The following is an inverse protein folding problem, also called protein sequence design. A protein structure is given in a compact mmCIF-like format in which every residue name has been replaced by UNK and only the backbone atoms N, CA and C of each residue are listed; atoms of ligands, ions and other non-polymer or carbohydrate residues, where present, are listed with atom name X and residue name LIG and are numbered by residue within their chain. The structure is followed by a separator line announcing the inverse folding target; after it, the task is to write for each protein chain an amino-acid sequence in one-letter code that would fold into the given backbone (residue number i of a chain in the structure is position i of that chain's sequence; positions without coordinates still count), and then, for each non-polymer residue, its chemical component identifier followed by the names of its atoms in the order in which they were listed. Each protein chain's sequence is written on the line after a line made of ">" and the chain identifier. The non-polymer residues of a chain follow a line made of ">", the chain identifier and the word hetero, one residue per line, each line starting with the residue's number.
data_IF_021545279789
#
_entry.id   IF_021545279789
#
_cell.length_a   1.000
_cell.length_b   1.000
_cell.length_c   1.000
_cell.angle_alpha   90.00
_cell.angle_beta   90.00
_cell.angle_gamma   90.00
#
_symmetry.space_group_name_H-M   'P 1'
#
loop_
_entity.id
_entity.type
_entity.pdbx_description
1 polymer ?
#
# COMPACT_ATOMS: atom_id res chain seq x y z
N UNK A 1 -3.24 18.96 30.35
CA UNK A 1 -1.96 19.79 29.34
C UNK A 1 -0.60 19.00 30.16
N UNK A 2 -0.09 17.83 29.25
CA UNK A 2 1.31 17.69 29.18
C UNK A 2 2.21 18.16 27.90
N UNK A 3 2.73 19.46 28.66
CA UNK A 3 4.01 19.89 27.68
C UNK A 3 4.99 18.84 27.40
N UNK A 4 4.83 18.31 25.87
CA UNK A 4 5.67 17.93 25.38
C UNK A 4 7.07 18.90 25.14
N UNK A 5 8.03 18.70 26.17
CA UNK A 5 9.18 19.21 25.80
C UNK A 5 9.80 18.78 24.39
N UNK A 6 10.04 19.88 23.15
CA UNK A 6 10.45 20.06 22.04
C UNK A 6 12.09 19.48 22.32
N UNK A 7 13.19 18.63 21.95
CA UNK A 7 14.05 18.43 22.21
C UNK A 7 14.26 19.23 20.97
N UNK A 8 15.83 20.14 21.66
CA UNK A 8 16.05 21.21 20.87
C UNK A 8 17.06 20.35 19.78
N UNK A 9 16.92 20.90 17.92
CA UNK A 9 17.80 20.26 17.34
C UNK A 9 19.44 20.86 17.05
N UNK A 10 20.09 20.14 18.06
CA UNK A 10 21.68 20.26 18.01
C UNK A 10 22.28 20.44 16.72
N UNK A 11 21.73 18.90 16.06
CA UNK A 11 22.18 18.74 14.39
C UNK A 11 22.47 19.80 13.85
N UNK A 12 21.55 20.69 13.13
CA UNK A 12 21.03 21.63 12.64
C UNK A 12 22.22 23.08 13.33
N UNK A 13 22.03 23.22 14.58
CA UNK A 13 23.10 24.19 15.50
C UNK A 13 24.12 23.83 15.10
N UNK A 14 24.85 22.76 15.00
CA UNK A 14 25.81 22.19 14.96
C UNK A 14 26.59 22.50 13.29
N UNK A 15 25.87 22.26 12.61
CA UNK A 15 26.39 22.86 11.24
C UNK A 15 25.84 24.06 10.48
N UNK A 16 25.03 25.00 11.28
CA UNK A 16 24.81 26.32 10.60
C UNK A 16 26.08 26.80 11.62
N UNK A 17 26.78 26.73 13.00
CA UNK A 17 27.70 27.49 13.15
C UNK A 17 28.96 26.40 12.02
N UNK A 18 29.44 25.35 11.98
CA UNK A 18 30.27 25.27 11.17
C UNK A 18 30.57 25.84 9.56
N UNK A 19 28.88 26.48 9.13
CA UNK A 19 28.82 26.93 8.26
C UNK A 19 28.82 28.75 8.61
N UNK A 20 29.71 29.41 9.68
CA UNK A 20 29.62 30.59 10.04
C UNK A 20 28.24 31.35 9.40
N UNK A 21 27.16 30.72 9.67
CA UNK A 21 25.60 31.03 9.19
C UNK A 21 24.88 31.89 10.29
N UNK A 22 24.47 33.11 10.34
CA UNK A 22 23.54 33.61 11.39
C UNK A 22 21.62 33.34 10.94
N UNK A 23 21.27 33.21 11.72
CA UNK A 23 20.06 33.02 11.99
C UNK A 23 19.25 33.77 10.35
N UNK A 24 18.99 34.97 10.60
CA UNK A 24 18.79 35.85 9.63
C UNK A 24 19.17 35.71 8.22
N UNK A 25 20.76 34.92 8.23
CA UNK A 25 21.51 35.01 6.93
C UNK A 25 20.98 33.78 6.58
N UNK A 26 20.62 32.62 7.02
CA UNK A 26 19.89 31.28 6.64
C UNK A 26 18.99 31.60 6.14
N UNK A 27 17.91 32.08 7.02
CA UNK A 27 16.22 32.51 6.71
C UNK A 27 16.34 33.41 5.27
N UNK A 28 17.28 34.28 4.75
CA UNK A 28 17.54 34.90 3.86
C UNK A 28 17.55 33.79 2.56
N UNK A 29 18.35 33.33 2.60
CA UNK A 29 19.52 32.61 1.47
C UNK A 29 18.21 31.37 1.00
N UNK A 30 17.64 30.81 2.23
CA UNK A 30 15.99 29.49 2.20
C UNK A 30 15.20 30.47 1.38
N UNK A 31 15.08 31.73 1.47
CA UNK A 31 13.87 32.68 1.07
C UNK A 31 14.42 32.56 -0.57
N UNK A 32 15.66 33.25 -0.65
CA UNK A 32 16.44 33.70 -2.04
C UNK A 32 16.19 32.32 -3.00
N UNK A 33 16.31 31.29 -2.03
CA UNK A 33 16.74 29.88 -2.92
C UNK A 33 15.05 29.43 -3.34
N UNK A 34 14.21 29.31 -2.58
CA UNK A 34 12.92 29.26 -2.64
C UNK A 34 12.36 29.64 -4.18
N UNK A 35 12.47 31.35 -4.15
CA UNK A 35 12.46 32.10 -5.06
C UNK A 35 12.42 32.01 -6.47
N UNK A 36 14.04 31.38 -6.51
CA UNK A 36 14.85 30.51 -7.90
C UNK A 36 14.21 29.52 -8.41
N UNK A 37 13.89 28.66 -7.07
CA UNK A 37 13.37 27.09 -7.78
C UNK A 37 12.13 26.65 -8.04
N UNK A 38 11.92 27.85 -8.34
CA UNK A 38 10.37 27.52 -9.80
C UNK A 38 9.13 27.18 -8.18
N UNK A 39 9.43 27.01 -7.31
CA UNK A 39 7.79 26.41 -6.27
C UNK A 39 6.96 27.88 -6.02
N UNK A 40 6.00 27.49 -4.36
CA UNK A 40 6.04 28.19 -3.82
C UNK A 40 7.04 29.75 -3.01
N UNK A 41 7.14 30.29 -2.72
CA UNK A 41 7.95 31.27 -1.99
C UNK A 41 7.86 30.42 -0.66
N UNK A 42 9.16 30.36 0.30
CA UNK A 42 8.84 29.70 1.37
C UNK A 42 9.05 31.11 2.25
N UNK A 43 8.02 31.42 3.35
CA UNK A 43 8.07 32.64 4.11
C UNK A 43 8.86 31.80 5.11
N UNK A 44 9.87 32.42 5.49
CA UNK A 44 10.73 32.20 6.55
C UNK A 44 11.92 33.43 7.21
N UNK A 45 11.90 33.65 8.25
CA UNK A 45 12.91 34.51 8.89
C UNK A 45 13.39 34.04 10.05
N UNK A 46 14.19 34.93 10.65
CA UNK A 46 15.05 34.61 11.67
C UNK A 46 14.34 34.25 12.86
N UNK A 47 12.98 34.14 13.16
CA UNK A 47 12.16 33.67 13.92
C UNK A 47 11.87 32.09 13.36
N UNK A 48 11.48 31.68 12.50
CA UNK A 48 11.05 30.69 12.15
C UNK A 48 12.11 29.78 12.22
N UNK A 49 13.99 29.97 11.88
CA UNK A 49 15.12 29.34 12.27
C UNK A 49 15.13 29.22 13.63
N UNK A 50 14.85 29.66 14.70
CA UNK A 50 14.80 29.59 16.01
C UNK A 50 14.06 28.92 16.50
N UNK A 51 12.65 28.93 16.02
CA UNK A 51 12.09 27.70 16.12
C UNK A 51 12.24 26.21 15.82
N UNK A 52 12.84 26.39 14.51
CA UNK A 52 13.62 25.04 14.13
C UNK A 52 14.91 24.60 14.79
N UNK A 53 15.55 25.22 15.33
CA UNK A 53 16.24 24.97 16.69
C UNK A 53 15.90 24.41 17.75
N UNK A 54 15.02 25.35 18.30
CA UNK A 54 14.14 24.80 19.85
C UNK A 54 12.95 23.93 19.42
N UNK A 55 13.34 23.07 18.12
CA UNK A 55 13.01 21.36 17.75
C UNK A 55 11.70 21.70 17.04
N UNK A 56 11.58 22.50 16.47
CA UNK A 56 9.70 22.59 15.35
C UNK A 56 10.36 21.99 14.44
N UNK A 57 10.06 21.29 13.62
CA UNK A 57 10.12 20.32 12.66
C UNK A 57 9.72 21.76 11.24
N UNK A 58 10.59 22.39 10.08
CA UNK A 58 9.96 22.78 8.73
C UNK A 58 9.07 22.01 8.17
N UNK A 59 8.55 22.16 6.92
CA UNK A 59 8.06 21.80 5.86
C UNK A 59 9.09 21.08 5.10
N UNK A 60 9.14 19.84 4.81
CA UNK A 60 9.73 19.35 3.64
C UNK A 60 10.85 19.42 2.75
N UNK A 61 10.01 20.73 1.71
CA UNK A 61 10.55 21.74 0.85
C UNK A 61 11.77 22.48 1.73
N UNK A 62 11.38 22.78 2.73
CA UNK A 62 12.14 24.11 3.58
C UNK A 62 13.50 23.00 4.45
N UNK A 63 13.65 21.98 4.79
CA UNK A 63 13.99 21.32 5.06
C UNK A 63 15.62 21.03 4.06
N UNK A 64 14.93 20.78 2.80
CA UNK A 64 15.86 20.63 1.56
C UNK A 64 16.38 21.81 0.99
N UNK A 65 15.75 23.06 1.09
CA UNK A 65 16.47 24.02 1.00
C UNK A 65 17.66 24.49 2.04
N UNK A 66 17.09 24.38 3.65
CA UNK A 66 17.68 24.24 4.65
C UNK A 66 19.58 23.95 3.83
N UNK A 67 19.40 22.57 4.08
CA UNK A 67 20.31 21.49 3.61
C UNK A 67 21.18 21.96 2.15
N UNK A 68 20.61 22.32 1.23
CA UNK A 68 20.90 23.30 0.13
C UNK A 68 21.90 24.25 0.14
N UNK A 69 20.92 25.19 1.37
CA UNK A 69 22.13 26.10 1.29
C UNK A 69 23.07 26.20 2.29
N UNK A 70 22.92 25.05 3.03
CA UNK A 70 24.01 25.00 3.78
C UNK A 70 25.46 24.09 3.02
N UNK A 71 24.74 23.14 2.03
CA UNK A 71 25.74 22.42 1.14
C UNK A 71 26.63 23.69 0.42
N UNK A 72 26.08 24.99 -0.21
CA UNK A 72 26.46 26.42 -0.65
C UNK A 72 27.33 26.46 0.27
N UNK A 73 27.26 27.03 1.74
CA UNK A 73 27.82 27.43 2.41
C UNK A 73 29.35 26.71 2.67
N UNK A 74 29.26 25.78 2.72
CA UNK A 74 30.36 24.91 3.22
C UNK A 74 30.92 24.28 2.17
N UNK A 75 30.68 24.49 0.44
CA UNK A 75 31.28 23.55 -0.26
C UNK A 75 31.51 22.06 -0.08
N UNK A 76 30.73 21.40 0.70
CA UNK A 76 30.04 20.07 0.52
C UNK A 76 29.04 19.57 1.21
N UNK A 77 28.64 18.43 0.41
CA UNK A 77 27.57 18.24 0.37
C UNK A 77 27.05 17.75 1.95
N UNK A 78 25.66 18.20 2.29
CA UNK A 78 25.06 18.24 3.51
C UNK A 78 23.63 17.81 3.44
N UNK A 79 23.86 16.73 4.53
CA UNK A 79 22.35 15.95 4.08
C UNK A 79 21.17 16.35 5.16
N UNK A 80 20.00 15.81 4.86
CA UNK A 80 18.82 15.78 5.97
C UNK A 80 19.58 15.55 6.86
N UNK A 81 19.50 14.52 7.35
CA UNK A 81 20.07 13.62 8.66
C UNK A 81 21.53 14.63 9.05
N UNK A 82 22.41 14.97 8.90
CA UNK A 82 23.28 15.66 9.18
C UNK A 82 22.57 17.12 10.26
N UNK A 83 21.38 17.66 9.45
CA UNK A 83 20.90 18.58 10.10
C UNK A 83 20.04 18.31 10.72
N UNK A 84 19.73 17.01 11.15
CA UNK A 84 18.75 16.40 11.67
C UNK A 84 17.26 16.09 11.72
N UNK A 85 16.88 16.20 10.22
CA UNK A 85 15.82 15.82 9.26
C UNK A 85 16.42 15.23 8.61
N UNK A 86 15.34 13.91 9.45
CA UNK A 86 15.23 12.69 8.08
C UNK A 86 14.64 12.87 6.83
N UNK A 87 15.04 12.42 5.65
CA UNK A 87 14.36 12.30 4.58
C UNK A 87 12.68 11.99 4.35
N UNK A 88 12.42 11.36 5.45
CA UNK A 88 10.94 10.96 5.73
C UNK A 88 9.71 12.04 6.19
N UNK A 89 10.49 13.20 6.27
CA UNK A 89 10.08 14.79 6.35
C UNK A 89 9.27 15.17 5.30
N UNK A 90 10.07 14.57 4.20
CA UNK A 90 9.49 14.87 2.63
C UNK A 90 7.96 14.68 2.38
N UNK A 91 7.11 14.60 2.67
CA UNK A 91 5.61 13.45 2.40
C UNK A 91 5.54 12.78 0.93
N UNK A 92 6.55 13.43 0.10
CA UNK A 92 6.62 12.76 -1.21
C UNK A 92 7.60 11.77 -1.27
N UNK A 93 8.35 11.18 -0.19
CA UNK A 93 9.30 10.34 -0.11
C UNK A 93 8.45 8.82 -0.58
N UNK A 94 9.01 8.21 -1.87
CA UNK A 94 8.36 6.48 -2.37
C UNK A 94 7.25 6.77 -3.05
N UNK A 95 7.17 8.04 -2.94
CA UNK A 95 5.54 8.64 -4.16
C UNK A 95 6.12 8.29 -5.57
N UNK A 96 7.26 9.03 -5.75
CA UNK A 96 7.84 9.02 -6.55
C UNK A 96 8.47 8.03 -7.46
N UNK A 97 8.52 7.86 -8.95
CA UNK A 97 8.77 6.49 -9.64
C UNK A 97 10.52 7.10 -9.57
N UNK A 98 11.16 6.37 -8.87
CA UNK A 98 12.66 7.31 -9.67
C UNK A 98 13.42 6.30 -10.50
N UNK A 99 14.37 7.27 -11.31
CA UNK A 99 14.90 6.36 -12.69
C UNK A 99 16.31 5.36 -12.09
N UNK A 100 16.70 5.77 -10.86
CA UNK A 100 17.72 4.85 -10.60
C UNK A 100 17.29 3.96 -9.45
N UNK A 101 17.89 2.59 -9.24
CA UNK A 101 17.18 1.49 -8.00
C UNK A 101 17.79 2.22 -7.37
N UNK A 102 18.89 2.96 -7.20
CA UNK A 102 19.38 3.88 -5.45
C UNK A 102 18.50 4.54 -5.19
N UNK A 103 18.26 5.33 -5.59
CA UNK A 103 17.01 5.94 -5.51
C UNK A 103 15.69 5.39 -4.56
N UNK A 104 15.21 4.18 -5.29
CA UNK A 104 14.64 3.41 -4.57
C UNK A 104 14.27 2.57 -3.22
N UNK A 105 16.25 2.29 -3.06
CA UNK A 105 16.82 1.83 -2.35
C UNK A 105 16.40 2.75 -0.85
N UNK A 106 16.90 4.48 -1.03
CA UNK A 106 16.70 5.18 -0.10
C UNK A 106 15.32 5.51 0.60
N UNK A 107 14.69 5.40 -0.56
CA UNK A 107 13.10 5.68 -0.31
C UNK A 107 12.34 4.66 0.81
N UNK A 108 13.00 3.14 -0.16
CA UNK A 108 12.45 2.05 0.69
C UNK A 108 12.93 2.15 1.92
N UNK A 109 14.39 2.14 2.36
CA UNK A 109 15.20 2.29 3.51
C UNK A 109 14.52 3.54 4.56
N UNK A 110 14.04 4.96 3.90
CA UNK A 110 13.45 5.92 4.53
C UNK A 110 11.84 5.30 5.06
N UNK A 111 11.20 4.49 4.20
CA UNK A 111 9.90 3.91 4.68
C UNK A 111 9.80 2.95 5.81
N UNK A 112 10.68 1.87 5.58
CA UNK A 112 11.08 0.87 6.64
C UNK A 112 11.58 1.30 8.04
N UNK A 113 12.49 2.70 7.98
CA UNK A 113 12.98 3.01 9.05
C UNK A 113 11.68 3.52 9.78
N UNK A 114 11.12 4.97 9.01
CA UNK A 114 9.92 5.26 10.12
C UNK A 114 8.71 4.17 10.66
N UNK A 115 8.98 2.92 9.74
CA UNK A 115 7.63 2.51 10.08
C UNK A 115 7.86 1.39 11.43
N UNK A 116 9.28 0.93 11.53
CA UNK A 116 10.02 0.31 12.88
C UNK A 116 10.03 1.51 13.66
N UNK A 117 10.78 2.55 13.89
CA UNK A 117 10.92 3.47 14.80
C UNK A 117 9.75 3.94 15.49
N UNK A 118 8.63 4.36 14.87
CA UNK A 118 7.26 4.74 15.45
C UNK A 118 6.19 4.26 14.70
N UNK A 119 5.68 2.82 14.95
CA UNK A 119 5.05 2.57 14.54
C UNK A 119 3.21 2.82 15.36
N UNK A 120 3.34 3.47 16.60
CA UNK A 120 1.96 4.32 16.55
C UNK A 120 2.30 5.80 16.80
N UNK A 121 3.54 6.23 16.48
CA UNK A 121 3.22 8.00 16.49
C UNK A 121 3.60 8.61 15.46
N UNK A 122 3.91 8.26 14.22
CA UNK A 122 4.03 8.87 12.89
C UNK A 122 2.60 9.47 12.53
N UNK A 123 2.47 10.65 12.26
CA UNK A 123 1.28 11.11 11.57
C UNK A 123 1.02 10.35 10.33
N UNK A 124 0.15 9.86 10.02
CA UNK A 124 -0.42 8.76 9.06
C UNK A 124 -0.06 9.67 7.63
N UNK A 125 0.98 8.89 6.82
CA UNK A 125 1.07 9.25 5.19
C UNK A 125 0.06 9.35 4.62
N UNK A 126 -0.59 10.56 4.08
CA UNK A 126 -1.46 11.00 2.78
C UNK A 126 -1.36 9.84 1.48
N UNK A 127 -2.31 9.70 1.33
CA UNK A 127 -2.54 9.18 -0.39
C UNK A 127 -2.54 9.56 -1.48
N UNK A 128 -1.92 10.04 -2.53
CA UNK A 128 -1.75 10.60 -3.37
C UNK A 128 -2.18 10.50 -4.57
N UNK A 129 -3.29 10.83 -4.97
CA UNK A 129 -3.88 9.87 -6.00
C UNK A 129 -3.30 10.50 -7.27
N UNK A 130 -2.67 10.99 -7.26
CA UNK A 130 -2.03 11.74 -8.85
C UNK A 130 -0.31 10.47 -9.00
N UNK A 131 0.11 9.89 -7.95
CA UNK A 131 0.69 9.07 -8.11
C UNK A 131 1.11 8.18 -9.03
N UNK A 132 -0.18 7.77 -8.58
CA UNK A 132 -0.86 6.67 -9.86
C UNK A 132 -0.69 6.96 -11.28
N UNK A 133 -0.89 7.84 -11.56
CA UNK A 133 -1.87 8.22 -13.12
C UNK A 133 -0.55 8.81 -13.72
N UNK A 134 0.59 8.69 -12.77
CA UNK A 134 1.85 8.89 -13.70
C UNK A 134 2.71 7.80 -13.40
N UNK A 135 2.51 6.96 -12.65
CA UNK A 135 2.52 5.59 -13.08
C UNK A 135 2.24 4.52 -14.33
N UNK A 136 1.10 4.56 -14.34
CA UNK A 136 0.18 3.99 -15.40
C UNK A 136 0.48 4.73 -16.66
N UNK A 137 1.00 6.08 -16.48
CA UNK A 137 1.79 6.48 -18.03
C UNK A 137 2.90 6.24 -18.12
N UNK A 138 3.91 6.12 -17.28
CA UNK A 138 5.33 5.37 -17.78
C UNK A 138 5.62 3.69 -18.04
N UNK A 139 4.45 3.42 -17.09
CA UNK A 139 4.09 1.91 -17.28
C UNK A 139 3.93 1.77 -19.07
N UNK A 140 2.90 2.46 -19.78
CA UNK A 140 2.28 2.31 -21.23
C UNK A 140 3.22 3.06 -22.21
N UNK A 141 4.57 3.55 -21.68
CA UNK A 141 5.08 4.61 -22.61
C UNK A 141 6.54 4.28 -22.46
N UNK A 142 6.78 3.44 -21.66
CA UNK A 142 8.76 3.85 -21.12
C UNK A 142 9.02 2.28 -22.05
N UNK A 143 9.93 2.44 -22.38
CA UNK A 143 10.79 1.68 -23.14
C UNK A 143 11.46 0.45 -22.38
N UNK A 144 11.19 -0.60 -22.85
CA UNK A 144 11.68 -2.13 -21.62
C UNK A 144 13.46 -1.72 -21.16
N UNK A 145 14.20 -0.86 -21.65
CA UNK A 145 15.24 -0.44 -21.22
C UNK A 145 15.45 -0.20 -19.50
N UNK A 146 15.58 -1.35 -18.83
CA UNK A 146 15.92 -0.25 -17.86
C UNK A 146 17.78 0.38 -17.66
N UNK A 147 18.48 1.26 -17.77
CA UNK A 147 19.27 1.96 -17.62
C UNK A 147 19.74 1.98 -16.74
N UNK A 148 19.82 0.94 -15.42
CA UNK A 148 20.61 1.03 -14.37
C UNK A 148 21.94 0.59 -14.81
N UNK A 149 22.72 1.39 -14.10
CA UNK A 149 24.18 1.35 -14.15
C UNK A 149 24.77 0.22 -13.61
N UNK A 150 26.01 -0.87 -13.97
CA UNK A 150 26.31 -1.76 -13.24
C UNK A 150 26.85 -1.25 -11.84
N UNK A 151 26.26 -2.51 -10.84
CA UNK A 151 27.24 -1.54 -9.64
C UNK A 151 28.64 -1.53 -9.33
N UNK A 152 29.50 -0.57 -8.44
CA UNK A 152 30.85 -0.26 -9.10
C UNK A 152 31.38 -1.45 -8.33
N UNK A 153 30.85 -2.35 -7.02
CA UNK A 153 31.43 -3.36 -6.57
C UNK A 153 30.30 -4.22 -6.02
N UNK A 154 30.06 -5.36 -6.94
CA UNK A 154 29.18 -6.44 -7.62
C UNK A 154 29.76 -7.19 -6.06
N UNK A 155 28.40 -7.32 -4.85
CA UNK A 155 28.45 -8.49 -4.11
C UNK A 155 27.87 -9.58 -4.81
N UNK A 156 28.48 -11.03 -4.30
CA UNK A 156 27.92 -12.31 -5.41
C UNK A 156 27.06 -12.74 -4.42
N UNK A 157 25.46 -12.59 -5.15
CA UNK A 157 24.22 -12.96 -4.64
C UNK A 157 24.35 -14.51 -4.76
N UNK A 158 23.98 -15.27 -4.19
CA UNK A 158 23.91 -16.41 -4.43
C UNK A 158 22.59 -17.09 -5.05
N UNK A 159 22.11 -18.13 -5.06
CA UNK A 159 20.85 -18.54 -5.45
C UNK A 159 20.15 -18.78 -4.04
N UNK A 160 20.82 -19.16 -3.24
CA UNK A 160 20.24 -19.30 -1.53
C UNK A 160 19.92 -18.22 -0.90
N UNK A 161 20.35 -16.84 -1.26
CA UNK A 161 19.96 -15.66 -0.90
C UNK A 161 18.57 -15.46 -1.94
N UNK A 162 17.98 -15.45 -2.56
CA UNK A 162 17.55 -15.62 -3.52
C UNK A 162 16.18 -16.44 -2.74
N UNK A 163 16.55 -17.67 -2.66
CA UNK A 163 15.49 -18.46 -2.10
C UNK A 163 15.48 -18.17 -0.56
N UNK A 164 16.08 -17.76 0.12
CA UNK A 164 16.18 -17.30 1.41
C UNK A 164 14.53 -15.90 1.31
N UNK A 165 14.79 -15.42 0.23
CA UNK A 165 13.56 -13.70 0.16
C UNK A 165 12.62 -15.08 0.10
N UNK A 166 12.60 -15.46 -0.79
CA UNK A 166 11.48 -16.43 -1.21
C UNK A 166 10.20 -17.06 -0.69
N UNK A 167 11.19 -17.70 0.47
CA UNK A 167 10.32 -18.88 1.35
C UNK A 167 10.12 -17.75 3.09
N UNK A 168 10.83 -16.33 2.86
CA UNK A 168 10.60 -15.40 4.05
C UNK A 168 9.30 -15.04 3.47
N UNK A 169 8.78 -14.76 2.42
CA UNK A 169 7.60 -14.22 1.59
C UNK A 169 6.95 -14.87 1.56
N UNK A 170 6.45 -16.09 1.38
CA UNK A 170 5.69 -17.38 1.54
C UNK A 170 5.09 -17.45 2.92
N UNK A 171 6.42 -17.32 4.10
CA UNK A 171 6.15 -17.94 5.52
C UNK A 171 5.00 -16.37 5.65
N UNK A 172 5.38 -15.38 5.87
CA UNK A 172 4.72 -13.86 5.75
C UNK A 172 3.30 -13.61 5.39
N UNK A 173 3.28 -14.14 3.99
CA UNK A 173 2.00 -14.24 3.06
C UNK A 173 0.71 -15.47 3.84
N UNK A 174 1.84 -16.50 3.82
CA UNK A 174 0.74 -17.02 4.90
C UNK A 174 0.35 -16.75 6.37
N UNK A 175 1.13 -16.06 7.15
CA UNK A 175 0.66 -15.43 7.97
C UNK A 175 -0.56 -14.64 7.84
N UNK A 176 -0.33 -13.49 6.50
CA UNK A 176 -1.36 -12.64 6.53
C UNK A 176 -2.68 -13.03 6.11
N UNK A 177 -2.78 -14.05 5.26
CA UNK A 177 -4.06 -15.18 5.13
C UNK A 177 -4.35 -15.76 6.24
N UNK A 178 -3.89 -16.09 7.41
CA UNK A 178 -4.50 -16.64 8.09
C UNK A 178 -4.77 -15.37 9.49
N UNK A 179 -4.21 -14.54 9.19
CA UNK A 179 -4.33 -13.63 10.79
C UNK A 179 -3.85 -12.07 10.92
N UNK A 180 -4.43 -12.14 9.40
CA UNK A 180 -4.90 -10.11 8.81
C UNK A 180 -2.90 -9.68 8.50
N UNK A 181 -3.05 -8.87 7.40
CA UNK A 181 -1.91 -8.29 7.51
C UNK A 181 -0.96 -7.73 8.68
N UNK A 182 -1.75 -7.27 10.01
CA UNK A 182 -1.30 -6.69 11.21
C UNK A 182 0.10 -7.59 11.79
N UNK A 183 -0.35 -8.69 11.34
CA UNK A 183 0.78 -9.90 12.22
C UNK A 183 1.72 -9.87 11.50
N UNK A 184 2.10 -10.03 10.56
CA UNK A 184 3.42 -9.97 9.16
C UNK A 184 3.96 -8.38 9.08
N UNK A 185 3.38 -7.45 9.05
CA UNK A 185 3.47 -5.93 8.94
C UNK A 185 5.08 -5.52 9.26
N UNK A 186 5.28 -5.56 10.57
CA UNK A 186 6.63 -5.15 11.31
C UNK A 186 7.65 -6.09 10.69
N UNK A 187 7.57 -7.73 10.95
CA UNK A 187 8.50 -8.70 10.16
C UNK A 187 8.69 -8.70 8.72
N UNK A 188 7.57 -7.98 7.89
CA UNK A 188 8.19 -7.86 7.03
C UNK A 188 8.95 -6.65 6.59
N UNK A 189 8.91 -5.49 7.30
CA UNK A 189 9.84 -4.11 7.23
C UNK A 189 10.51 -4.55 7.56
N UNK A 190 10.97 -5.66 9.25
CA UNK A 190 11.76 -5.45 9.21
C UNK A 190 13.29 -6.22 8.78
N UNK A 191 12.46 -7.29 7.92
CA UNK A 191 12.70 -8.66 7.34
C UNK A 191 13.71 -7.38 5.79
N UNK A 192 12.74 -6.93 5.23
CA UNK A 192 13.18 -5.84 4.19
C UNK A 192 14.53 -4.92 4.61
N UNK A 193 14.47 -4.33 5.45
CA UNK A 193 15.17 -3.25 6.23
C UNK A 193 16.54 -4.20 6.36
N UNK A 194 16.62 -4.66 7.34
CA UNK A 194 17.79 -5.41 7.52
C UNK A 194 18.41 -6.47 7.06
N UNK A 195 17.72 -7.61 6.35
CA UNK A 195 17.91 -8.29 5.33
C UNK A 195 18.61 -7.97 3.64
N UNK A 196 17.52 -7.61 2.99
CA UNK A 196 17.55 -7.29 1.86
C UNK A 196 17.67 -5.64 1.64
N UNK A 197 17.58 -4.99 2.02
CA UNK A 197 17.99 -3.45 1.67
C UNK A 197 19.53 -3.28 1.48
N UNK A 198 20.24 -3.71 2.10
CA UNK A 198 21.97 -3.71 2.42
C UNK A 198 22.61 -4.43 0.90
N UNK A 199 22.08 -5.29 0.53
CA UNK A 199 22.49 -6.00 -0.51
C UNK A 199 22.46 -5.59 -1.91
N UNK A 200 20.75 -4.74 -2.18
CA UNK A 200 20.67 -4.42 -3.39
C UNK A 200 21.68 -3.29 -4.06
N UNK A 201 22.38 -2.39 -3.47
CA UNK A 201 23.22 -1.75 -4.20
C UNK A 201 24.37 -2.45 -4.88
N UNK A 202 24.43 -3.82 -4.40
CA UNK A 202 25.86 -4.15 -4.50
C UNK A 202 25.23 -5.26 -5.51
N UNK A 203 24.17 -5.53 -6.25
CA UNK A 203 23.31 -6.56 -7.45
C UNK A 203 23.14 -6.39 -8.51
N UNK A 204 23.60 -6.46 -9.68
CA UNK A 204 23.22 -5.83 -10.97
C UNK A 204 21.78 -6.84 -11.64
N UNK A 205 21.14 -6.09 -11.78
CA UNK A 205 19.66 -6.45 -12.62
C UNK A 205 20.15 -7.34 -14.00
N UNK A 206 21.09 -7.37 -14.67
CA UNK A 206 21.53 -7.41 -16.12
C UNK A 206 22.22 -9.23 -15.81
N UNK A 207 22.58 -9.33 -14.51
CA UNK A 207 23.25 -10.75 -14.47
C UNK A 207 21.61 -11.82 -13.70
N UNK A 208 21.75 -13.18 -14.26
CA UNK A 208 20.65 -13.75 -14.04
C UNK A 208 19.86 -13.82 -12.57
N UNK A 209 20.99 -14.48 -12.29
CA UNK A 209 20.64 -14.29 -10.54
C UNK A 209 20.24 -12.97 -10.07
N UNK A 210 20.63 -11.78 -10.52
CA UNK A 210 20.48 -10.86 -9.79
C UNK A 210 18.93 -9.99 -10.36
N UNK A 211 18.43 -10.77 -11.51
CA UNK A 211 17.37 -10.40 -11.88
C UNK A 211 16.24 -11.49 -10.91
N UNK A 212 16.42 -12.36 -10.75
CA UNK A 212 16.07 -13.44 -9.69
C UNK A 212 15.58 -12.52 -8.67
N UNK A 213 17.02 -12.26 -7.87
CA UNK A 213 17.28 -11.79 -6.49
C UNK A 213 16.17 -10.67 -6.85
N UNK A 214 15.98 -9.75 -7.57
CA UNK A 214 15.00 -8.29 -8.06
C UNK A 214 13.93 -8.78 -7.76
N UNK A 215 13.59 -9.86 -8.74
CA UNK A 215 12.23 -10.22 -8.75
C UNK A 215 11.69 -10.46 -6.92
N UNK A 216 11.96 -11.47 -6.19
CA UNK A 216 11.89 -11.50 -5.14
C UNK A 216 11.35 -10.53 -4.01
N UNK A 217 12.58 -9.53 -4.33
CA UNK A 217 12.51 -8.31 -3.67
C UNK A 217 11.48 -7.31 -3.88
N UNK A 218 11.06 -7.17 -5.03
CA UNK A 218 9.84 -6.46 -5.73
C UNK A 218 8.60 -7.21 -4.98
N UNK A 219 8.64 -9.03 -4.53
CA UNK A 219 7.25 -9.91 -4.58
C UNK A 219 7.05 -9.39 -2.62
N UNK A 220 8.44 -9.39 -2.27
CA UNK A 220 8.55 -8.96 -0.30
C UNK A 220 8.24 -7.48 -0.78
N UNK A 221 8.58 -6.54 -1.10
CA UNK A 221 8.01 -5.47 -1.03
C UNK A 221 6.65 -5.24 -1.18
N UNK A 222 6.61 -5.63 -2.53
CA UNK A 222 5.04 -5.91 -2.74
C UNK A 222 4.32 -6.18 -1.75
N UNK A 223 4.97 -7.09 -0.60
CA UNK A 223 3.69 -7.61 0.57
C UNK A 223 3.68 -6.45 1.48
N UNK A 224 4.99 -5.62 1.72
CA UNK A 224 4.81 -5.08 2.54
C UNK A 224 3.97 -4.00 2.28
N UNK A 225 3.57 -3.38 1.07
CA UNK A 225 2.27 -2.76 0.71
C UNK A 225 1.28 -3.49 0.93
N UNK A 226 1.01 -4.55 0.63
CA UNK A 226 -0.49 -4.98 1.31
C UNK A 226 -0.77 -5.28 2.39
N UNK A 227 0.42 -5.70 3.44
CA UNK A 227 -0.24 -5.51 4.65
C UNK A 227 0.00 -4.58 5.54
N UNK A 228 0.00 -3.30 5.09
CA UNK A 228 0.04 -1.91 5.38
C UNK A 228 -1.01 -1.54 4.56
N UNK A 229 -1.42 -1.62 3.59
CA UNK A 229 -3.02 -1.61 3.12
C UNK A 229 -3.77 -2.40 3.99
N UNK A 230 -3.88 -3.40 4.42
CA UNK A 230 -5.02 -4.13 4.98
C UNK A 230 -4.91 -4.08 6.57
N UNK A 231 -4.27 -2.71 6.85
CA UNK A 231 -3.85 -2.23 7.99
C UNK A 231 -4.35 -0.22 8.11
N UNK A 232 -4.75 -0.13 6.86
CA UNK A 232 -5.42 1.14 7.02
C UNK A 232 -4.26 1.73 6.62
N UNK A 233 -2.85 1.15 6.53
CA UNK A 233 -1.61 2.34 6.49
C UNK A 233 -1.48 3.10 5.01
N UNK A 234 -3.04 3.15 4.46
CA UNK A 234 -2.79 3.73 3.09
C UNK A 234 -1.97 4.11 1.87
N UNK A 235 -1.19 5.34 2.66
CA UNK A 235 -0.57 6.38 1.99
C UNK A 235 0.97 5.33 2.49
N UNK A 236 1.34 4.86 3.45
CA UNK A 236 2.36 3.81 3.70
C UNK A 236 2.21 3.13 2.76
N UNK A 237 1.65 2.41 2.11
CA UNK A 237 1.06 1.00 1.31
C UNK A 237 1.38 1.74 -0.08
N UNK A 238 0.74 2.74 -0.42
CA UNK A 238 0.84 3.19 -1.96
C UNK A 238 2.63 3.44 -1.92
N UNK A 239 3.26 3.62 -1.47
CA UNK A 239 4.63 4.05 -1.22
C UNK A 239 5.77 2.92 -1.62
N UNK A 240 5.13 1.61 -0.67
CA UNK A 240 6.11 0.50 -0.69
C UNK A 240 5.29 0.21 -1.92
N UNK A 241 4.03 -0.10 -2.59
CA UNK A 241 3.44 -0.59 -4.00
C UNK A 241 4.44 0.16 -4.73
N UNK A 242 4.49 1.93 -5.02
CA UNK A 242 5.38 2.29 -6.31
C UNK A 242 7.09 2.23 -6.00
N UNK A 243 7.54 1.38 -4.93
CA UNK A 243 8.89 0.58 -5.05
C UNK A 243 8.91 -0.42 -5.39
N UNK A 244 8.33 -0.91 -5.02
CA UNK A 244 7.96 -2.97 -5.12
C UNK A 244 7.82 -2.85 -7.26
N UNK A 245 7.03 -1.79 -7.69
CA UNK A 245 7.20 -1.53 -9.07
C UNK A 245 7.91 -1.28 -9.92
N UNK A 246 8.85 -0.17 -9.14
CA UNK A 246 10.19 -0.13 -9.82
C UNK A 246 11.42 -1.26 -9.85
N UNK A 247 11.38 -2.19 -8.42
CA UNK A 247 12.21 -2.87 -8.36
C UNK A 247 11.80 -4.48 -9.52
N UNK A 248 10.10 -4.29 -9.72
CA UNK A 248 9.80 -5.73 -10.41
C UNK A 248 10.28 -5.50 -11.95
N UNK A 249 10.01 -3.98 -12.00
CA UNK A 249 10.58 -2.90 -13.69
C UNK A 249 12.08 -3.45 -13.99
N UNK A 250 12.79 -3.54 -12.86
CA UNK A 250 14.21 -3.99 -12.91
C UNK A 250 14.69 -5.27 -13.04
N UNK A 251 14.02 -6.74 -12.46
CA UNK A 251 13.49 -7.32 -12.87
C UNK A 251 13.02 -8.01 -14.20
N UNK A 252 12.55 -6.98 -15.13
CA UNK A 252 11.70 -7.02 -16.25
C UNK A 252 10.39 -8.02 -16.23
N UNK A 253 10.44 -8.27 -15.06
CA UNK A 253 9.54 -9.09 -14.61
C UNK A 253 7.74 -8.06 -15.17
N UNK A 254 7.18 -8.91 -16.15
CA UNK A 254 5.99 -7.58 -16.63
C UNK A 254 4.72 -8.18 -15.69
N UNK A 255 4.81 -9.76 -15.58
CA UNK A 255 3.90 -10.25 -14.89
C UNK A 255 3.51 -9.49 -13.21
N UNK A 256 4.89 -9.42 -12.41
CA UNK A 256 4.59 -9.21 -11.15
C UNK A 256 4.46 -7.40 -11.24
N UNK A 257 5.24 -6.57 -12.08
CA UNK A 257 4.37 -5.13 -12.87
C UNK A 257 2.92 -5.09 -12.32
N UNK A 258 2.11 -5.78 -13.21
CA UNK A 258 0.78 -6.34 -13.55
C UNK A 258 0.24 -6.16 -12.34
N UNK A 259 0.48 -7.53 -11.75
CA UNK A 259 0.24 -7.51 -10.30
C UNK A 259 0.28 -6.57 -8.90
N UNK A 260 1.10 -5.78 -9.07
CA UNK A 260 1.69 -4.81 -8.30
C UNK A 260 0.03 -3.53 -8.85
N UNK A 261 0.55 -3.03 -9.79
CA UNK A 261 -0.71 -2.13 -10.14
C UNK A 261 -2.35 -2.69 -10.00
N UNK A 262 -2.35 -4.60 -10.45
CA UNK A 262 -3.43 -4.31 -9.50
C UNK A 262 -3.87 -4.68 -7.80
N UNK A 263 -2.75 -4.27 -7.20
CA UNK A 263 -3.19 -3.93 -5.58
C UNK A 263 -3.38 -2.86 -5.54
N UNK A 264 -2.47 -1.97 -6.62
CA UNK A 264 -2.98 -0.10 -6.10
C UNK A 264 -4.30 -0.14 -7.26
N UNK A 265 -5.07 -1.09 -8.08
CA UNK A 265 -6.21 -0.63 -8.03
C UNK A 265 -7.28 -1.19 -7.25
N UNK A 266 -7.20 -2.08 -6.50
CA UNK A 266 -7.88 -2.88 -5.43
C UNK A 266 -7.64 -1.20 -4.22
N UNK A 267 -6.83 -1.15 -4.27
CA UNK A 267 -6.44 0.27 -2.51
C UNK A 267 -7.06 1.05 -3.22
N UNK A 268 -7.05 1.97 -4.63
CA UNK A 268 -7.55 3.20 -4.94
C UNK A 268 -9.14 2.70 -5.35
N UNK A 269 -9.73 1.62 -5.47
CA UNK A 269 -11.23 1.17 -5.29
C UNK A 269 -11.46 1.24 -3.72
N UNK A 270 -10.92 0.94 -2.67
CA UNK A 270 -11.14 1.11 -1.93
C UNK A 270 -11.55 2.33 -0.89
N UNK A 271 -10.24 3.20 -1.58
CA UNK A 271 -10.53 4.81 -1.43
C UNK A 271 -11.99 5.27 -1.98
N UNK A 272 -12.64 4.96 -2.88
CA UNK A 272 -13.12 5.73 -3.32
C UNK A 272 -12.77 6.10 -4.92
N UNK A 273 -11.36 6.32 -5.30
CA UNK A 273 -10.61 6.50 -6.93
C UNK A 273 -11.13 5.62 -7.61
N UNK A 274 -12.50 5.87 -8.36
CA UNK A 274 -12.86 4.36 -8.84
C UNK A 274 -11.92 4.42 -10.10
N UNK A 275 -12.40 5.64 -10.92
CA UNK A 275 -11.65 6.09 -11.92
C UNK A 275 -10.10 5.47 -12.03
N UNK A 276 -9.77 5.63 -10.99
CA UNK A 276 -8.09 5.57 -11.09
C UNK A 276 -7.98 4.30 -10.90
N UNK A 277 -8.64 3.36 -10.55
CA UNK A 277 -8.95 1.91 -10.30
C UNK A 277 -9.17 1.49 -11.46
N UNK A 278 -9.94 1.75 -12.53
CA UNK A 278 -10.11 0.87 -13.60
C UNK A 278 -8.57 1.53 -15.11
N UNK A 279 -8.20 2.48 -14.31
CA UNK A 279 -6.91 2.90 -14.73
C UNK A 279 -5.65 2.08 -14.82
N UNK A 280 -5.48 1.49 -13.27
CA UNK A 280 -4.34 0.97 -12.91
C UNK A 280 -4.82 -0.27 -13.38
N UNK A 281 -5.87 -1.46 -13.34
CA UNK A 281 -5.90 -2.33 -13.50
C UNK A 281 -6.10 -2.78 -15.16
N UNK A 282 -6.82 -1.98 -16.27
CA UNK A 282 -6.68 -1.96 -17.21
C UNK A 282 -5.28 -1.24 -17.88
N UNK A 283 -4.02 -0.67 -17.15
CA UNK A 283 -3.03 -0.66 -17.46
C UNK A 283 -2.25 -1.99 -17.17
N UNK A 284 -2.31 -2.85 -16.04
CA UNK A 284 -1.91 -4.63 -15.59
C UNK A 284 -2.06 -4.95 -16.49
N UNK A 285 -2.95 -5.27 -17.59
CA UNK A 285 -3.46 -6.15 -18.60
C UNK A 285 -3.21 -6.28 -19.85
N UNK A 286 -3.04 -4.44 -20.21
CA UNK A 286 -2.47 -4.60 -21.14
C UNK A 286 -1.08 -4.57 -21.21
N UNK A 287 -0.24 -3.63 -20.28
CA UNK A 287 1.29 -3.82 -19.82
C UNK A 287 2.19 -5.48 -20.13
N UNK A 288 1.11 -6.03 -19.12
CA UNK A 288 1.01 -7.65 -19.19
C UNK A 288 1.35 -8.42 -19.98
N UNK A 289 0.72 -7.97 -21.08
CA UNK A 289 0.05 -9.10 -22.22
C UNK A 289 0.92 -9.73 -22.41
N UNK A 290 1.12 -11.37 -22.65
CA UNK A 290 1.35 -12.13 -23.08
C UNK A 290 3.12 -12.42 -22.40
N UNK A 291 2.75 -11.94 -21.06
CA UNK A 291 3.85 -12.18 -20.39
C UNK A 291 3.61 -12.76 -18.86
N UNK A 292 1.79 -12.69 -18.49
CA UNK A 292 1.49 -12.95 -17.44
C UNK A 292 0.22 -14.13 -17.76
N UNK A 293 0.09 -14.97 -17.05
CA UNK A 293 -0.34 -16.43 -17.11
C UNK A 293 -2.02 -16.31 -16.98
N UNK A 294 -2.55 -16.84 -17.70
CA UNK A 294 -4.17 -16.93 -17.76
C UNK A 294 -4.95 -16.39 -16.30
N UNK A 295 -4.72 -17.19 -15.35
CA UNK A 295 -4.74 -17.11 -13.70
C UNK A 295 -4.68 -15.43 -13.48
N UNK A 296 -3.43 -14.93 -14.10
CA UNK A 296 -3.03 -13.82 -13.57
C UNK A 296 -3.92 -12.45 -14.39
N UNK A 297 -4.15 -12.85 -15.51
CA UNK A 297 -4.63 -11.93 -16.69
C UNK A 297 -6.27 -11.88 -15.80
N UNK A 298 -6.94 -13.46 -15.44
CA UNK A 298 -8.51 -13.01 -15.08
C UNK A 298 -8.28 -12.04 -13.37
N UNK A 299 -7.25 -12.48 -12.47
CA UNK A 299 -7.23 -11.42 -11.57
C UNK A 299 -7.37 -9.69 -12.07
N UNK A 300 -6.80 -9.56 -13.00
CA UNK A 300 -6.51 -8.14 -13.67
C UNK A 300 -8.23 -7.59 -13.67
N UNK A 301 -8.39 -8.45 -14.73
CA UNK A 301 -10.11 -8.53 -15.37
C UNK A 301 -11.07 -8.13 -14.17
N UNK A 302 -10.73 -9.24 -13.01
CA UNK A 302 -11.76 -9.13 -11.54
C UNK A 302 -11.46 -7.76 -10.91
N UNK A 303 -9.92 -7.05 -10.86
CA UNK A 303 -10.07 -5.70 -10.25
C UNK A 303 -10.81 -5.00 -11.23
N UNK A 304 -10.47 -4.61 -12.46
CA UNK A 304 -11.57 -3.42 -13.31
C UNK A 304 -13.00 -3.82 -13.06
N UNK A 305 -13.81 -5.31 -12.94
CA UNK A 305 -14.79 -5.28 -12.49
C UNK A 305 -15.41 -4.35 -11.49
N UNK A 306 -14.63 -4.84 -10.16
CA UNK A 306 -14.84 -4.15 -8.98
C UNK A 306 -15.06 -2.73 -8.73
N UNK A 307 -13.70 -2.27 -9.79
CA UNK A 307 -13.92 -0.58 -9.83
C UNK A 307 -15.07 -0.33 -10.75
N UNK A 308 -15.92 -1.00 -11.64
CA UNK A 308 -16.89 -0.92 -12.69
C UNK A 308 -17.98 -0.83 -11.52
N UNK A 309 -18.03 -1.98 -11.24
CA UNK A 309 -19.20 -2.11 -10.19
C UNK A 309 -19.41 -0.70 -9.07
N UNK A 310 -18.65 -0.26 -8.72
CA UNK A 310 -18.50 0.91 -7.53
C UNK A 310 -19.04 1.86 -8.32
N UNK A 311 -19.33 2.18 -10.00
CA UNK A 311 -19.60 2.81 -10.76
C UNK A 311 -20.66 2.71 -11.04
N UNK A 312 -21.16 1.22 -10.54
CA UNK A 312 -22.77 1.00 -11.23
C UNK A 312 -22.80 0.79 -12.48
N UNK A 313 -21.84 0.30 -13.37
CA UNK A 313 -21.28 0.37 -14.72
C UNK A 313 -22.05 -1.33 -15.32
N UNK A 314 -22.91 -1.88 -15.13
CA UNK A 314 -23.83 -3.28 -14.86
C UNK A 314 -22.78 -3.81 -16.05
N UNK A 315 -23.61 -3.75 -17.32
CA UNK A 315 -22.84 -4.19 -18.88
C UNK A 315 -21.35 -4.41 -18.60
N UNK A 316 -20.66 -3.46 -18.25
CA UNK A 316 -18.81 -3.39 -18.13
C UNK A 316 -18.41 -4.51 -17.23
N UNK A 317 -19.32 -4.53 -16.10
CA UNK A 317 -18.89 -5.09 -14.95
C UNK A 317 -19.38 -6.68 -15.56
N UNK A 318 -20.34 -7.35 -16.47
CA UNK A 318 -20.52 -8.63 -16.66
C UNK A 318 -19.58 -8.83 -17.98
N UNK A 319 -19.22 -7.97 -18.59
CA UNK A 319 -18.04 -8.09 -19.80
C UNK A 319 -16.84 -8.19 -19.10
N UNK A 320 -16.78 -7.68 -17.74
CA UNK A 320 -14.77 -8.00 -16.94
C UNK A 320 -14.94 -9.64 -16.47
N UNK A 321 -15.71 -9.58 -15.93
CA UNK A 321 -16.53 -10.74 -14.91
C UNK A 321 -16.03 -12.07 -16.17
N UNK A 322 -17.14 -11.64 -16.83
CA UNK A 322 -16.85 -13.09 -17.79
C UNK A 322 -15.71 -12.91 -18.55
N UNK A 323 -15.00 -12.14 -18.98
CA UNK A 323 -13.30 -12.01 -19.35
C UNK A 323 -12.74 -12.22 -18.64
N UNK A 324 -12.68 -12.51 -17.35
CA UNK A 324 -11.91 -13.00 -16.07
C UNK A 324 -12.35 -14.16 -16.08
N UNK A 325 -13.53 -14.88 -16.09
CA UNK A 325 -13.92 -15.96 -15.97
C UNK A 325 -13.53 -16.65 -17.40
N UNK A 326 -13.40 -16.48 -18.72
CA UNK A 326 -12.62 -17.03 -19.11
C UNK A 326 -11.12 -17.00 -19.64
N UNK A 327 -10.61 -16.73 -19.19
CA UNK A 327 -9.07 -16.29 -19.09
C UNK A 327 -8.88 -17.44 -17.81
N UNK A 328 -9.00 -17.43 -16.81
CA UNK A 328 -8.89 -18.72 -15.77
C UNK A 328 -9.53 -19.70 -15.79
N UNK A 329 -10.68 -20.22 -17.43
CA UNK A 329 -10.92 -21.80 -17.59
C UNK A 329 -10.01 -22.15 -18.36
N UNK A 330 -9.32 -20.80 -19.08
CA UNK A 330 -8.26 -21.48 -20.28
C UNK A 330 -6.74 -21.81 -19.78
N UNK A 331 -6.26 -21.94 -17.96
CA UNK A 331 -5.17 -21.89 -17.39
C UNK A 331 -4.79 -23.03 -17.29
N UNK A 332 -3.38 -23.76 -17.80
CA UNK A 332 -2.96 -24.79 -16.92
C UNK A 332 -1.72 -23.88 -15.51
N UNK A 333 -2.51 -24.26 -14.16
CA UNK A 333 -1.74 -23.66 -13.10
C UNK A 333 -0.60 -23.75 -12.96
N UNK A 334 0.08 -24.63 -13.68
CA UNK A 334 1.85 -25.32 -13.45
C UNK A 334 2.93 -24.12 -13.79
N UNK A 335 2.49 -23.38 -14.52
CA UNK A 335 3.04 -22.02 -14.98
C UNK A 335 2.86 -20.91 -14.21
N UNK A 336 1.94 -20.88 -12.97
CA UNK A 336 1.78 -19.57 -12.12
C UNK A 336 2.50 -19.38 -11.70
N UNK A 337 2.66 -18.67 -11.02
CA UNK A 337 3.78 -17.69 -10.07
C UNK A 337 2.97 -18.33 -8.52
N UNK A 338 3.78 -18.54 -7.99
CA UNK A 338 3.57 -18.67 -6.40
C UNK A 338 2.28 -17.80 -5.72
N UNK A 339 3.11 -16.19 -6.13
CA UNK A 339 1.70 -14.93 -5.79
C UNK A 339 0.50 -15.18 -5.99
N UNK A 340 0.29 -15.99 -7.02
CA UNK A 340 -0.99 -16.01 -7.67
C UNK A 340 -1.59 -17.33 -7.58
N UNK A 341 -0.99 -18.17 -6.77
CA UNK A 341 -1.76 -19.54 -6.35
C UNK A 341 -3.43 -19.48 -5.39
N UNK A 342 -3.48 -18.28 -4.86
CA UNK A 342 -4.82 -18.11 -3.91
C UNK A 342 -5.86 -17.67 -4.84
N UNK A 343 -5.30 -17.33 -5.93
CA UNK A 343 -6.66 -16.75 -7.29
C UNK A 343 -6.69 -17.81 -7.96
N UNK A 344 -8.24 -18.55 -7.10
CA UNK A 344 -8.47 -20.00 -7.94
C UNK A 344 -10.11 -19.50 -8.31
N UNK A 345 -11.04 -20.72 -8.32
CA UNK A 345 -12.48 -20.28 -8.78
C UNK A 345 -13.21 -20.03 -7.24
N UNK A 346 -12.70 -19.72 -6.55
CA UNK A 346 -13.26 -19.54 -5.35
C UNK A 346 -12.83 -17.75 -5.20
N UNK A 347 -11.64 -17.72 -5.00
CA UNK A 347 -11.81 -16.29 -4.99
C UNK A 347 -12.56 -15.80 -6.07
N UNK A 348 -12.61 -16.27 -7.53
CA UNK A 348 -12.61 -15.57 -9.07
C UNK A 348 -14.18 -15.31 -8.28
N UNK A 349 -14.88 -16.42 -7.37
CA UNK A 349 -16.33 -16.26 -6.70
C UNK A 349 -16.90 -15.02 -5.90
N UNK A 350 -15.59 -15.32 -4.99
CA UNK A 350 -15.67 -14.03 -4.06
C UNK A 350 -15.69 -12.62 -5.04
N UNK A 351 -14.66 -12.48 -5.72
CA UNK A 351 -15.09 -11.10 -6.75
C UNK A 351 -16.21 -10.83 -7.64
N UNK A 352 -17.13 -12.32 -8.01
CA UNK A 352 -17.99 -11.51 -8.96
C UNK A 352 -19.50 -11.56 -7.31
N UNK A 353 -19.14 -11.88 -6.21
CA UNK A 353 -20.19 -12.09 -5.46
C UNK A 353 -20.54 -10.04 -4.96
N UNK A 354 -18.67 -9.95 -4.45
CA UNK A 354 -18.42 -8.55 -4.52
C UNK A 354 -19.41 -7.24 -5.65
N UNK A 355 -19.11 -7.68 -6.80
CA UNK A 355 -19.60 -6.49 -7.50
C UNK A 355 -21.28 -6.86 -7.87
N UNK A 356 -21.52 -7.68 -7.58
CA UNK A 356 -23.09 -7.96 -7.51
C UNK A 356 -24.06 -7.30 -6.27
N UNK A 357 -23.16 -7.50 -5.22
CA UNK A 357 -23.44 -6.43 -4.18
C UNK A 357 -23.41 -5.22 -4.20
N UNK A 358 -22.47 -4.60 -4.63
CA UNK A 358 -22.44 -3.49 -5.06
C UNK A 358 -23.42 -2.51 -5.81
N UNK A 359 -23.35 -3.14 -7.36
CA UNK A 359 -24.69 -3.21 -7.89
C UNK A 359 -26.01 -3.49 -7.30
N UNK A 360 -26.06 -4.03 -6.31
CA UNK A 360 -27.39 -4.37 -5.71
C UNK A 360 -28.28 -5.59 -6.05
N UNK A 361 -27.37 -6.12 -7.12
CA UNK A 361 -28.46 -7.43 -7.04
C UNK A 361 -28.31 -8.91 -6.28
N UNK A 362 -28.64 -8.81 -5.21
CA UNK A 362 -29.05 -9.46 -3.90
C UNK A 362 -28.94 -10.99 -4.12
N UNK A 363 -29.88 -11.50 -5.02
CA UNK A 363 -29.77 -13.04 -5.77
C UNK A 363 -28.44 -13.28 -6.27
N UNK A 364 -27.36 -12.62 -7.43
CA UNK A 364 -26.75 -13.19 -7.87
C UNK A 364 -24.95 -12.68 -6.67
N UNK A 365 -25.37 -11.84 -5.66
CA UNK A 365 -24.13 -11.70 -4.87
C UNK A 365 -24.17 -12.66 -3.73
N UNK A 366 -25.57 -13.51 -3.09
CA UNK A 366 -25.68 -14.74 -2.31
C UNK A 366 -25.00 -15.62 -3.12
N UNK A 367 -25.72 -15.86 -4.24
CA UNK A 367 -25.18 -17.48 -5.15
C UNK A 367 -23.65 -17.03 -4.49
N UNK A 368 -23.24 -16.43 -5.40
CA UNK A 368 -21.38 -16.52 -5.58
C UNK A 368 -21.10 -15.96 -3.69
N UNK A 369 -21.28 -15.45 -3.49
CA UNK A 369 -20.47 -15.38 -1.79
C UNK A 369 -20.54 -16.99 -1.51
N UNK A 370 -22.06 -17.53 -1.14
CA UNK A 370 -22.34 -19.20 -0.87
C UNK A 370 -21.34 -20.25 -1.44
N UNK A 371 -21.08 -19.69 -3.11
CA UNK A 371 -20.19 -21.22 -4.04
C UNK A 371 -18.66 -20.26 -3.58
N UNK A 372 -18.23 -19.24 -3.08
CA UNK A 372 -16.87 -18.86 -2.80
C UNK A 372 -16.87 -19.31 -1.53
N UNK A 373 -17.52 -19.32 -0.41
CA UNK A 373 -17.08 -19.78 0.74
C UNK A 373 -17.33 -21.46 0.76
N UNK A 374 -17.59 -21.82 0.07
CA UNK A 374 -18.14 -23.65 -0.15
C UNK A 374 -16.86 -23.94 -0.84
N UNK A 375 -16.12 -23.52 -1.69
CA UNK A 375 -14.98 -23.80 -2.59
C UNK A 375 -13.55 -23.34 -1.82
N UNK A 376 -13.64 -22.29 -0.68
CA UNK A 376 -12.46 -21.83 0.23
C UNK A 376 -11.88 -23.02 0.98
N UNK A 377 -10.89 -22.99 0.82
CA UNK A 377 -10.19 -23.24 2.09
C UNK A 377 -10.02 -22.67 3.57
N UNK A 378 -10.37 -23.36 4.50
CA UNK A 378 -10.01 -22.83 5.69
C UNK A 378 -8.90 -22.18 6.60
N UNK A 379 -8.20 -22.07 5.95
CA UNK A 379 -6.54 -21.54 6.11
C UNK A 379 -6.91 -20.16 5.55
N UNK A 380 -7.44 -19.65 4.63
CA UNK A 380 -8.22 -17.99 4.16
C UNK A 380 -9.22 -17.74 5.16
N UNK A 381 -8.74 -17.58 6.32
CA UNK A 381 -9.46 -16.81 7.58
C UNK A 381 -10.27 -15.63 6.99
N UNK A 382 -9.47 -14.65 6.32
CA UNK A 382 -9.45 -13.41 6.75
C UNK A 382 -10.27 -13.58 4.94
N UNK A 383 -10.29 -13.84 3.84
CA UNK A 383 -10.75 -13.55 2.72
C UNK A 383 -12.23 -14.24 2.76
N UNK A 384 -12.50 -15.33 3.95
CA UNK A 384 -13.74 -15.96 4.25
C UNK A 384 -14.39 -15.10 4.90
N UNK A 385 -13.67 -14.27 5.89
CA UNK A 385 -14.15 -12.97 6.23
C UNK A 385 -14.96 -12.01 5.70
N UNK A 386 -14.45 -11.76 4.35
CA UNK A 386 -14.85 -10.63 3.36
C UNK A 386 -15.95 -11.20 2.51
N UNK A 387 -16.45 -12.74 2.16
CA UNK A 387 -17.11 -13.55 1.47
C UNK A 387 -18.24 -13.77 2.61
N UNK A 388 -18.09 -13.88 3.57
CA UNK A 388 -19.30 -13.69 4.62
C UNK A 388 -19.79 -11.92 4.80
N UNK A 389 -19.19 -11.41 5.04
CA UNK A 389 -19.46 -9.64 5.30
C UNK A 389 -20.22 -9.58 4.10
N UNK A 390 -19.95 -9.97 2.77
CA UNK A 390 -20.79 -9.74 1.53
C UNK A 390 -22.20 -10.61 1.55
N UNK A 391 -21.30 -11.69 1.96
CA UNK A 391 -22.77 -12.90 1.98
C UNK A 391 -24.45 -12.06 3.62
N UNK A 392 -23.84 -11.34 4.81
CA UNK A 392 -25.06 -10.73 5.37
C UNK A 392 -24.76 -10.03 5.04
N UNK A 393 -24.40 -9.15 3.62
CA UNK A 393 -25.07 -7.67 3.04
C UNK A 393 -25.82 -7.97 2.34
N UNK A 394 -25.93 -9.24 1.45
CA UNK A 394 -26.56 -9.84 0.27
C UNK A 394 -27.92 -10.32 0.94
N UNK A 395 -28.21 -10.94 1.99
CA UNK A 395 -29.14 -10.85 2.44
C UNK A 395 -29.73 -10.16 3.10
N UNK A 396 -29.20 -8.83 3.82
CA UNK A 396 -30.17 -7.58 3.84
C UNK A 396 -30.66 -6.98 2.56
N UNK A 397 -29.79 -7.15 1.77
CA UNK A 397 -30.40 -6.23 0.66
C UNK A 397 -31.73 -7.28 0.25
N UNK A 398 -31.62 -8.69 0.42
CA UNK A 398 -33.13 -9.76 0.31
C UNK A 398 -33.64 -9.47 1.06
N UNK A 399 -33.43 -8.77 2.06
CA UNK A 399 -35.17 -8.25 3.08
C UNK A 399 -34.93 -9.50 4.15
N UNK A 400 -33.88 -10.24 4.32
CA UNK A 400 -33.72 -11.38 5.06
C UNK A 400 -32.39 -11.08 6.60
N UNK A 401 -33.45 -10.10 7.12
CA UNK A 401 -32.98 -9.88 8.35
C UNK A 401 -32.37 -10.67 9.56
N UNK A 402 -32.99 -12.03 9.46
CA UNK A 402 -32.27 -13.07 10.30
C UNK A 402 -30.83 -13.39 9.62
N UNK A 403 -31.20 -14.03 8.65
CA UNK A 403 -30.11 -14.67 8.09
C UNK A 403 -28.91 -13.58 8.19
N UNK A 404 -28.82 -12.35 8.04
CA UNK A 404 -28.28 -11.01 7.22
C UNK A 404 -27.11 -10.96 8.71
N UNK A 405 -27.77 -11.18 9.99
CA UNK A 405 -27.60 -10.81 11.56
C UNK A 405 -26.89 -11.94 11.55
N UNK A 406 -27.13 -13.36 11.52
CA UNK A 406 -26.59 -14.35 11.97
C UNK A 406 -24.93 -14.41 11.50
N UNK A 407 -24.92 -13.99 10.35
CA UNK A 407 -24.25 -14.29 9.14
C UNK A 407 -22.59 -13.37 9.96
N UNK A 408 -23.71 -12.36 10.32
CA UNK A 408 -22.36 -10.57 10.34
C UNK A 408 -21.86 -11.02 11.90
N UNK A 409 -22.51 -11.79 12.74
CA UNK A 409 -21.95 -11.72 14.36
C UNK A 409 -21.01 -12.82 13.83
N UNK A 410 -20.92 -13.72 13.44
CA UNK A 410 -19.86 -14.92 13.02
C UNK A 410 -18.66 -14.02 12.99
N UNK A 411 -18.83 -13.25 11.53
CA UNK A 411 -17.90 -12.17 10.77
C UNK A 411 -17.31 -11.44 12.26
N UNK A 412 -17.89 -11.43 12.99
CA UNK A 412 -17.96 -9.78 14.33
C UNK A 412 -16.75 -10.71 15.04
N UNK A 413 -17.09 -12.45 15.14
CA UNK A 413 -16.54 -12.56 16.40
C UNK A 413 -14.95 -13.52 15.86
N UNK A 414 -14.79 -13.69 14.54
CA UNK A 414 -13.69 -13.84 13.79
C UNK A 414 -12.43 -12.55 13.83
N UNK A 415 -13.31 -11.43 13.39
CA UNK A 415 -12.90 -10.29 13.14
C UNK A 415 -12.02 -10.10 14.69
N UNK A 416 -12.10 -10.20 15.93
CA UNK A 416 -11.35 -10.34 17.19
C UNK A 416 -10.11 -10.63 17.18
N UNK A 417 -10.09 -11.87 16.34
CA UNK A 417 -8.55 -12.63 16.39
C UNK A 417 -7.98 -12.33 15.03
N UNK A 418 -8.72 -11.58 14.33
CA UNK A 418 -7.68 -10.81 12.64
C UNK A 418 -7.06 -9.68 13.09
N UNK A 419 -6.07 -9.17 12.80
CA UNK A 419 -5.71 -8.13 12.71
C UNK A 419 -5.52 -7.26 11.00
N UNK A 420 -6.64 -7.17 10.18
CA UNK A 420 -7.41 -6.43 9.38
C UNK A 420 -8.03 -5.40 10.00
N UNK A 421 -8.12 -4.11 9.07
CA UNK A 421 -8.48 -2.84 9.36
C UNK A 421 -9.70 -3.27 8.00
N UNK A 422 -8.90 -3.81 6.95
CA UNK A 422 -10.46 -3.67 5.90
C UNK A 422 -11.27 -4.79 6.37
N UNK A 423 -11.65 -5.55 7.13
CA UNK A 423 -12.20 -6.54 7.86
C UNK A 423 -13.54 -6.16 8.68
N UNK A 424 -13.10 -4.71 9.41
CA UNK A 424 -13.29 -4.09 10.71
C UNK A 424 -14.21 -3.45 9.43
N UNK A 425 -13.61 -2.34 8.50
CA UNK A 425 -14.33 -1.40 7.32
C UNK A 425 -15.24 -2.08 7.15
N UNK A 426 -15.49 -3.30 6.25
CA UNK A 426 -16.56 -3.97 6.21
C UNK A 426 -17.91 -4.26 6.67
N UNK A 427 -17.36 -4.37 8.21
CA UNK A 427 -18.89 -4.95 9.08
C UNK A 427 -19.11 -3.22 9.40
N UNK A 428 -18.29 -2.60 9.23
CA UNK A 428 -18.78 -0.97 9.86
C UNK A 428 -19.85 -0.53 8.18
N UNK A 429 -19.39 -1.09 7.70
CA UNK A 429 -19.84 -0.80 5.91
C UNK A 429 -21.58 -1.21 6.45
N UNK A 430 -21.56 -2.58 6.74
CA UNK A 430 -22.50 -3.43 7.03
C UNK A 430 -23.65 -3.05 7.80
N UNK A 431 -22.95 -2.38 9.30
CA UNK A 431 -23.47 -1.39 10.09
C UNK A 431 -24.36 -0.62 9.81
N UNK A 432 -23.88 0.57 8.93
CA UNK A 432 -23.76 1.65 8.47
C UNK A 432 -25.50 1.33 7.73
N UNK A 433 -25.70 0.17 6.95
CA UNK A 433 -26.51 -0.45 6.05
C UNK A 433 -27.89 -1.04 7.08
N UNK A 434 -27.81 -1.32 8.58
CA UNK A 434 -28.67 -1.55 9.08
C UNK A 434 -29.35 -0.45 9.55
N UNK A 435 -28.73 0.94 9.45
CA UNK A 435 -29.42 1.75 10.29
C UNK A 435 -30.79 2.49 9.93
N UNK A 436 -31.52 1.59 8.57
CA UNK A 436 -32.62 1.94 8.32
C UNK A 436 -33.51 0.98 9.08
N UNK A 437 -33.07 -0.43 10.01
CA UNK A 437 -33.56 -0.97 10.71
C UNK A 437 -33.32 -1.05 12.26
N UNK A 438 -32.92 -0.11 12.57
CA UNK A 438 -32.59 0.36 13.75
C UNK A 438 -33.48 0.32 14.62
N UNK A 439 -34.47 0.32 14.59
CA UNK A 439 -35.61 -0.01 15.70
C UNK A 439 -36.35 -1.43 15.78
N UNK A 440 -35.67 -2.55 15.19
CA UNK A 440 -35.48 -3.82 14.98
C UNK A 440 -34.53 -3.98 16.44
N UNK A 441 -35.53 -5.40 16.86
CA UNK A 441 -35.15 -5.63 18.05
C UNK A 441 -33.96 -6.30 17.99
N UNK A 442 -33.76 -7.54 17.15
CA UNK A 442 -32.41 -7.95 16.92
C UNK A 442 -31.14 -7.49 15.90
N UNK A 443 -31.47 -6.20 15.58
CA UNK A 443 -30.39 -5.57 15.17
C UNK A 443 -30.23 -4.68 16.30
N UNK A 444 -30.88 -4.17 17.00
CA UNK A 444 -30.11 -3.26 18.78
C UNK A 444 -29.03 -4.39 18.99
N UNK A 445 -29.74 -5.47 19.28
CA UNK A 445 -29.03 -6.80 20.15
C UNK A 445 -27.57 -7.19 19.10
N UNK A 446 -27.98 -7.26 17.70
CA UNK A 446 -26.21 -7.26 17.09
C UNK A 446 -25.63 -5.85 17.42
N UNK A 447 -25.66 -4.38 17.26
CA UNK A 447 -25.22 -3.68 17.30
C UNK A 447 -24.63 -3.62 18.62
N UNK A 448 -25.42 -3.71 19.80
CA UNK A 448 -24.89 -3.99 21.42
C UNK A 448 -23.47 -4.99 21.32
N UNK A 449 -23.99 -5.94 21.08
CA UNK A 449 -22.83 -7.19 20.70
C UNK A 449 -21.46 -6.49 19.78
N UNK A 450 -21.40 -6.16 18.95
CA UNK A 450 -20.65 -5.24 17.81
C UNK A 450 -19.82 -4.46 18.75
N UNK A 451 -20.11 -3.82 19.36
CA UNK A 451 -19.81 -2.20 20.05
C UNK A 451 -19.06 -3.21 21.03
N UNK A 452 -19.60 -4.30 21.77
CA UNK A 452 -18.14 -5.06 22.40
C UNK A 452 -17.33 -5.35 21.96
N UNK A 453 -17.09 -6.30 21.00
CA UNK A 453 -16.15 -7.15 19.82
C UNK A 453 -15.14 -6.28 18.94
N UNK A 454 -15.72 -5.13 18.43
CA UNK A 454 -15.10 -4.26 17.68
C UNK A 454 -14.17 -3.30 18.41
N UNK A 455 -13.52 -2.37 17.74
CA UNK A 455 -12.55 -1.39 18.30
C UNK A 455 -14.48 0.14 18.41
N UNK A 456 -13.55 0.52 19.55
CA UNK A 456 -14.02 1.87 19.77
C UNK A 456 -13.96 2.52 18.67
N UNK A 457 -15.20 3.73 18.63
CA UNK A 457 -14.79 4.37 17.67
C UNK A 457 -14.07 5.17 17.55
N UNK A 458 -13.55 5.45 18.83
CA UNK A 458 -12.01 6.55 19.39
C UNK A 458 -10.81 5.83 19.18
N UNK A 459 -10.74 4.55 18.93
CA UNK A 459 -10.00 3.73 18.76
C UNK A 459 -8.60 4.58 17.77
N UNK A 460 -7.51 4.30 17.64
CA UNK A 460 -6.66 4.91 16.21
C UNK A 460 -6.99 4.36 14.93
N UNK A 461 -8.15 2.91 15.11
CA UNK A 461 -8.11 2.14 14.33
C UNK A 461 -9.53 2.99 13.27
N UNK A 462 -10.22 3.30 14.02
CA UNK A 462 -11.54 3.94 13.54
C UNK A 462 -11.37 5.69 13.12
N UNK A 463 -10.28 6.37 13.80
CA UNK A 463 -9.69 7.87 13.50
C UNK A 463 -9.39 7.70 12.08
N UNK A 464 -8.95 6.70 11.67
CA UNK A 464 -8.25 6.44 10.20
C UNK A 464 -9.53 6.32 8.94
N UNK A 465 -10.92 6.40 9.42
CA UNK A 465 -11.27 6.03 8.48
C UNK A 465 -12.13 7.78 8.07
N UNK A 466 -12.03 8.54 8.79
CA UNK A 466 -12.25 10.04 8.82
C UNK A 466 -11.02 11.03 8.19
N UNK A 467 -10.03 10.63 7.70
CA UNK A 467 -9.14 11.10 7.04
C UNK A 467 -8.74 10.62 5.73
N UNK A 468 -9.08 9.55 5.14
CA UNK A 468 -9.23 8.73 3.74
C UNK A 468 -10.29 9.62 2.75
#
# INVERSE_FOLDING_TARGET
>A
MVDTTKQPNTLLAGVIKKAGATNKGLARRVRLLSESDGGEPVRCDHVSVKRWLDGTTPQSRTCQLIARVLTELLGEHVSLEEIGYTELQNPDTGLEYPEEIAQSVMALGAITDRELRMPNRAEPLTVVPEAWSGLVVRWLTDSDHDRSNPPAEPHPITVVDVEAIREATAMFSSFDYKYGGGRPKTLVAAFLDQEVLPNIPHVSPQHPVGREYFREVAALTRLAGWTAYDTGAHGLAQRYLTQAFRLAKAAGDKALCGRILANMSHQANFLGHYQRAIDLARAAYKGANGHATPTTMALFYAMEARALASLRKEGDVTAALLTAERWLSQGSRENDPEWIHYFDLAELYAEFAHCYRDLGNAELANHYAAESIRESESTYVRSLSFCRTVLATAHLQAGDLDAALHVAKSVAETAMSLKSFRVISYLDDFRDRLSAHSEEPLVREFLDFARGVLPSEDSPVSRRLVVA
#
